data_IF_430183874693
#
_entry.id   IF_430183874693
#
_cell.length_a   1.000
_cell.length_b   1.000
_cell.length_c   1.000
_cell.angle_alpha   90.00
_cell.angle_beta   90.00
_cell.angle_gamma   90.00
#
_symmetry.space_group_name_H-M   'P 1'
#
loop_
_entity.id
_entity.type
_entity.pdbx_description
1 polymer ?
#
# COMPACT_ATOMS: atom_id res chain seq x y z
N UNK A 1 -59.27 -34.14 -48.48
CA UNK A 1 -59.10 -32.73 -48.89
C UNK A 1 -58.70 -31.94 -47.19
N UNK A 2 -57.20 -32.54 -46.92
CA UNK A 2 -56.68 -32.07 -46.25
C UNK A 2 -55.58 -30.86 -46.33
N UNK A 3 -55.81 -29.58 -45.79
CA UNK A 3 -55.02 -28.57 -45.34
C UNK A 3 -55.20 -27.70 -44.29
N UNK A 4 -54.54 -28.81 -43.07
CA UNK A 4 -54.31 -27.56 -41.84
C UNK A 4 -52.80 -27.03 -41.98
N UNK A 5 -52.31 -25.28 -41.77
CA UNK A 5 -51.60 -24.32 -41.85
C UNK A 5 -51.17 -24.89 -40.57
N UNK A 6 -50.17 -25.21 -39.68
CA UNK A 6 -48.99 -25.42 -38.76
C UNK A 6 -48.45 -24.03 -38.98
N UNK A 7 -48.93 -22.89 -37.60
CA UNK A 7 -47.68 -22.36 -38.01
C UNK A 7 -46.50 -22.64 -37.08
N UNK A 8 -45.17 -22.89 -37.16
CA UNK A 8 -43.74 -22.85 -36.83
C UNK A 8 -43.16 -21.73 -36.71
N UNK A 9 -42.34 -21.38 -35.51
CA UNK A 9 -41.70 -20.22 -35.25
C UNK A 9 -42.67 -19.63 -34.46
N UNK A 10 -41.42 -19.26 -32.84
CA UNK A 10 -40.92 -19.29 -32.70
C UNK A 10 -40.11 -19.12 -31.57
N UNK A 11 -39.88 -20.13 -30.98
CA UNK A 11 -39.23 -20.98 -30.10
C UNK A 11 -37.49 -19.96 -30.10
N UNK A 12 -37.32 -18.96 -29.95
CA UNK A 12 -36.00 -18.54 -30.26
C UNK A 12 -35.65 -19.18 -28.96
N UNK A 13 -34.46 -19.78 -29.34
CA UNK A 13 -33.43 -20.30 -28.34
C UNK A 13 -32.42 -19.24 -27.37
N UNK A 14 -32.92 -18.88 -26.40
CA UNK A 14 -32.15 -18.23 -25.38
C UNK A 14 -31.20 -18.77 -25.27
N UNK A 15 -30.09 -18.22 -26.00
CA UNK A 15 -28.58 -18.88 -25.91
C UNK A 15 -28.33 -17.97 -24.04
N UNK A 16 -28.25 -18.95 -23.18
CA UNK A 16 -28.51 -18.32 -21.69
C UNK A 16 -26.90 -17.94 -21.96
N UNK A 17 -27.30 -16.57 -21.66
CA UNK A 17 -26.08 -15.29 -21.35
C UNK A 17 -25.07 -16.17 -20.64
N UNK A 18 -23.42 -16.04 -20.74
CA UNK A 18 -22.75 -16.73 -20.19
C UNK A 18 -22.90 -16.32 -18.17
N UNK A 19 -22.82 -17.11 -17.94
CA UNK A 19 -23.16 -16.14 -16.36
C UNK A 19 -22.33 -15.76 -15.84
N UNK A 20 -22.12 -14.61 -15.37
CA UNK A 20 -21.81 -13.15 -15.26
C UNK A 20 -20.69 -13.70 -14.34
N UNK A 21 -19.69 -13.91 -14.86
CA UNK A 21 -18.37 -14.43 -13.93
C UNK A 21 -18.48 -13.70 -12.11
N UNK A 22 -19.00 -14.26 -11.58
CA UNK A 22 -19.05 -13.78 -10.20
C UNK A 22 -17.66 -13.68 -9.99
N UNK A 23 -17.36 -12.19 -9.21
CA UNK A 23 -15.98 -11.76 -8.96
C UNK A 23 -15.77 -12.42 -7.94
N UNK A 24 -14.48 -13.41 -7.77
CA UNK A 24 -14.07 -14.45 -6.69
C UNK A 24 -14.35 -13.27 -5.61
N UNK A 25 -14.24 -14.05 -4.42
CA UNK A 25 -14.71 -13.41 -2.88
C UNK A 25 -13.23 -12.74 -2.69
N UNK A 26 -13.49 -11.31 -2.40
CA UNK A 26 -12.05 -10.98 -2.19
C UNK A 26 -11.57 -11.24 -0.62
N UNK A 27 -10.34 -12.22 -0.56
CA UNK A 27 -9.82 -12.05 0.81
C UNK A 27 -9.39 -11.56 1.46
N UNK A 28 -9.35 -11.16 2.99
CA UNK A 28 -9.27 -10.05 4.03
C UNK A 28 -7.98 -10.33 4.06
N UNK A 29 -7.46 -9.20 4.17
CA UNK A 29 -6.13 -8.37 3.69
C UNK A 29 -5.58 -8.76 5.50
N UNK A 30 -4.61 -9.20 6.45
CA UNK A 30 -3.98 -9.19 7.20
C UNK A 30 -3.39 -7.86 7.18
N UNK A 31 -3.73 -6.86 7.67
CA UNK A 31 -3.21 -5.57 8.23
C UNK A 31 -2.22 -5.10 9.04
N UNK A 32 -2.66 -6.29 10.41
CA UNK A 32 -1.74 -6.52 11.42
C UNK A 32 -0.60 -6.30 11.56
N UNK A 33 0.11 -7.36 10.64
CA UNK A 33 2.23 -7.53 10.44
C UNK A 33 2.25 -5.83 9.89
N UNK A 34 1.93 -4.75 9.10
CA UNK A 34 2.31 -3.44 8.57
C UNK A 34 1.48 -2.80 9.70
N UNK A 35 1.01 -2.85 10.44
CA UNK A 35 0.66 -2.05 11.42
C UNK A 35 1.65 -2.31 12.36
N UNK A 36 1.85 -3.44 13.02
CA UNK A 36 2.73 -3.79 14.00
C UNK A 36 4.43 -2.82 13.60
N UNK A 37 4.59 -3.30 12.22
CA UNK A 37 5.86 -2.47 11.86
C UNK A 37 6.37 -1.35 11.72
N UNK A 38 4.69 -0.24 11.49
CA UNK A 38 5.01 0.91 11.49
C UNK A 38 4.99 1.13 12.78
N UNK A 39 4.29 0.86 14.06
CA UNK A 39 4.64 0.81 15.24
C UNK A 39 6.10 0.60 15.78
N UNK A 40 6.58 -0.46 15.28
CA UNK A 40 8.11 -0.90 15.86
C UNK A 40 8.81 0.38 15.73
N UNK A 41 8.49 0.36 13.61
CA UNK A 41 8.93 2.18 13.48
C UNK A 41 9.55 2.93 14.23
N UNK A 42 8.32 4.08 14.28
CA UNK A 42 7.86 5.25 15.38
C UNK A 42 8.61 4.70 16.50
N UNK A 43 8.26 3.54 17.52
CA UNK A 43 9.06 3.07 18.55
C UNK A 43 10.37 3.12 18.89
N UNK A 44 10.98 2.54 17.59
CA UNK A 44 12.28 3.18 17.37
C UNK A 44 13.33 4.54 17.33
N UNK A 45 12.31 5.33 16.79
CA UNK A 45 12.58 6.46 16.35
C UNK A 45 12.56 7.65 17.53
N UNK A 46 11.08 6.91 18.01
CA UNK A 46 10.65 7.90 19.73
C UNK A 46 11.18 7.66 20.23
N UNK A 47 11.62 6.31 20.88
CA UNK A 47 12.33 5.70 21.72
C UNK A 47 13.54 5.89 21.68
N UNK A 48 14.84 6.28 20.74
CA UNK A 48 15.84 6.60 20.83
C UNK A 48 15.30 8.39 21.08
N UNK A 49 14.49 9.31 20.72
CA UNK A 49 14.28 10.57 21.05
C UNK A 49 13.80 10.79 22.55
N UNK A 50 13.10 9.57 23.13
CA UNK A 50 12.68 9.88 24.55
C UNK A 50 13.48 9.46 25.90
N UNK A 51 14.41 8.85 24.84
CA UNK A 51 15.66 8.49 26.45
C UNK A 51 16.40 9.83 26.98
N UNK A 52 16.50 10.15 28.02
CA UNK A 52 16.79 11.27 29.19
C UNK A 52 18.43 11.40 28.02
N UNK A 53 19.18 12.56 28.09
CA UNK A 53 20.19 13.07 27.53
C UNK A 53 21.40 11.91 28.62
N UNK A 54 21.28 12.37 30.17
CA UNK A 54 21.60 11.59 30.90
C UNK A 54 21.83 10.26 31.09
N UNK A 55 21.21 9.26 30.03
CA UNK A 55 21.41 7.97 29.68
C UNK A 55 21.95 7.81 28.54
N UNK A 56 21.80 9.01 27.44
CA UNK A 56 22.83 9.21 26.20
C UNK A 56 24.08 9.15 26.23
N UNK A 57 25.00 9.45 26.73
CA UNK A 57 26.27 9.56 27.38
C UNK A 57 26.84 8.46 26.77
N UNK A 58 26.53 7.35 26.92
CA UNK A 58 26.87 5.70 26.52
C UNK A 58 26.48 5.33 25.32
N UNK A 59 25.61 5.66 24.50
CA UNK A 59 25.08 6.09 22.93
C UNK A 59 25.66 7.07 22.15
N UNK A 60 26.94 6.97 21.46
CA UNK A 60 27.42 7.68 20.67
C UNK A 60 26.79 8.17 19.55
N UNK A 61 26.83 9.70 19.41
CA UNK A 61 26.15 10.49 18.40
C UNK A 61 25.87 9.44 16.77
N UNK A 62 26.69 9.07 16.47
CA UNK A 62 27.14 7.96 15.22
C UNK A 62 25.59 7.30 15.35
N UNK A 63 25.52 6.52 16.62
CA UNK A 63 24.47 5.43 16.65
C UNK A 63 23.32 5.73 16.85
N UNK A 64 22.82 7.33 17.28
CA UNK A 64 21.65 7.68 16.95
C UNK A 64 21.34 7.91 15.75
N UNK A 65 22.45 8.70 14.61
CA UNK A 65 22.08 8.92 13.24
C UNK A 65 21.91 7.57 12.75
N UNK A 66 22.27 6.69 13.33
CA UNK A 66 22.28 5.45 12.74
C UNK A 66 21.08 4.89 11.87
N UNK A 67 20.57 5.02 13.52
CA UNK A 67 19.13 4.36 13.90
C UNK A 67 18.13 5.43 13.14
N UNK A 68 17.80 6.68 12.97
CA UNK A 68 17.12 7.57 12.67
C UNK A 68 17.25 7.56 11.08
N UNK A 69 18.50 7.27 10.36
CA UNK A 69 18.77 6.99 9.37
C UNK A 69 18.13 5.09 8.47
N UNK A 70 18.99 4.51 9.46
CA UNK A 70 18.83 2.91 8.98
C UNK A 70 17.19 2.59 9.37
N UNK A 71 16.55 2.96 10.58
CA UNK A 71 15.33 2.56 11.15
C UNK A 71 14.73 2.54 10.04
N UNK A 72 14.06 3.66 9.10
CA UNK A 72 13.25 3.62 7.88
C UNK A 72 13.42 2.62 7.64
N UNK A 73 14.72 2.77 7.08
CA UNK A 73 15.21 1.97 5.48
C UNK A 73 14.75 0.48 6.03
N UNK A 74 14.65 -0.01 7.09
CA UNK A 74 14.97 -1.26 7.32
C UNK A 74 13.15 -1.32 7.56
N UNK A 75 12.29 -0.35 8.19
CA UNK A 75 11.16 -0.71 8.52
C UNK A 75 10.26 -1.27 6.70
N UNK A 76 10.66 -0.30 5.97
CA UNK A 76 10.33 0.11 5.04
C UNK A 76 10.74 -1.27 4.27
N UNK A 77 11.47 -2.19 3.90
CA UNK A 77 12.36 -3.00 3.45
C UNK A 77 10.98 -4.33 4.12
N UNK A 78 11.45 -4.22 5.47
CA UNK A 78 10.11 -5.47 6.02
C UNK A 78 8.92 -4.93 5.52
N UNK A 79 7.99 -4.11 5.59
CA UNK A 79 6.83 -3.49 5.42
C UNK A 79 6.77 -3.95 3.80
N UNK A 80 8.01 -3.36 2.53
CA UNK A 80 7.71 -3.77 1.42
C UNK A 80 7.81 -5.79 1.04
N UNK A 81 8.76 -6.32 1.92
CA UNK A 81 8.56 -7.61 1.55
C UNK A 81 7.17 -8.52 2.75
N UNK A 82 6.76 -7.91 3.34
CA UNK A 82 5.60 -8.43 4.01
C UNK A 82 4.36 -7.89 3.07
N UNK A 83 4.20 -6.84 2.36
CA UNK A 83 3.33 -6.28 1.38
C UNK A 83 3.59 -7.54 0.05
N UNK A 84 4.61 -7.57 -0.13
CA UNK A 84 4.96 -8.43 -1.45
C UNK A 84 4.38 -10.21 -1.02
N UNK A 85 4.81 -10.70 -0.24
CA UNK A 85 4.91 -12.26 0.06
C UNK A 85 3.62 -11.92 0.84
N UNK A 86 2.86 -11.76 1.54
CA UNK A 86 1.79 -12.04 2.43
C UNK A 86 0.64 -11.22 2.74
N UNK A 87 0.87 -9.89 1.67
CA UNK A 87 -0.80 -9.69 1.76
C UNK A 87 -1.30 -10.52 0.13
N UNK A 88 -2.33 -10.84 1.10
CA UNK A 88 -3.12 -12.09 0.48
C UNK A 88 -3.74 -11.81 -1.51
N UNK A 89 -3.68 -10.30 -1.56
CA UNK A 89 -4.25 -9.55 -3.16
C UNK A 89 -3.65 -10.37 -4.22
N UNK A 90 -4.12 -10.10 -5.74
CA UNK A 90 -3.80 -10.80 -6.59
C UNK A 90 -2.51 -9.26 -7.09
N UNK A 91 -1.39 -10.91 -7.27
CA UNK A 91 -0.06 -10.13 -7.72
C UNK A 91 0.05 -8.83 -8.40
N UNK A 92 -0.88 -8.09 -9.75
CA UNK A 92 -0.99 -6.90 -10.26
C UNK A 92 -1.23 -6.14 -9.20
N UNK A 93 -2.33 -6.40 -8.14
CA UNK A 93 -2.55 -5.24 -7.16
C UNK A 93 -1.77 -5.06 -6.25
N UNK A 94 -0.97 -5.93 -5.81
CA UNK A 94 0.22 -6.17 -4.90
C UNK A 94 1.49 -5.20 -5.29
N UNK A 95 1.92 -5.19 -6.83
CA UNK A 95 3.14 -4.84 -7.45
C UNK A 95 2.32 -3.10 -7.65
N UNK A 96 0.98 -2.82 -8.17
CA UNK A 96 0.76 -1.55 -8.53
C UNK A 96 1.16 -0.67 -7.09
N UNK A 97 1.09 -0.64 -5.85
CA UNK A 97 1.60 0.10 -5.47
C UNK A 97 2.62 0.45 -4.92
N UNK A 98 3.71 -0.14 -4.76
CA UNK A 98 5.08 -0.08 -4.61
C UNK A 98 5.97 0.03 -6.28
N UNK A 99 4.99 -0.22 -6.90
CA UNK A 99 5.79 0.35 -8.61
C UNK A 99 5.22 1.88 -8.49
N UNK A 100 4.16 2.55 -8.12
CA UNK A 100 3.27 4.03 -8.37
C UNK A 100 4.28 4.87 -7.19
N UNK A 101 4.37 3.73 -6.11
CA UNK A 101 5.66 4.90 -5.08
C UNK A 101 6.94 5.21 -5.23
N UNK A 102 7.59 3.92 -6.15
CA UNK A 102 8.66 4.49 -7.11
C UNK A 102 8.96 4.69 -8.13
N UNK A 103 7.83 5.34 -9.14
CA UNK A 103 7.91 6.23 -10.22
C UNK A 103 7.52 7.54 -9.46
N UNK A 104 6.96 7.73 -8.37
CA UNK A 104 6.55 9.44 -7.93
C UNK A 104 7.86 9.13 -7.31
N UNK A 105 8.21 8.73 -6.41
CA UNK A 105 9.62 9.11 -5.48
C UNK A 105 10.47 9.34 -6.68
N UNK A 106 11.00 8.57 -7.99
CA UNK A 106 12.19 8.94 -8.89
C UNK A 106 11.69 10.25 -9.47
N UNK A 107 10.59 10.85 -9.93
CA UNK A 107 10.00 12.31 -10.24
C UNK A 107 10.08 12.66 -9.05
N UNK A 108 10.08 12.75 -8.35
CA UNK A 108 10.23 14.00 -6.93
C UNK A 108 11.73 13.76 -6.70
N UNK A 109 12.75 13.26 -7.00
CA UNK A 109 14.10 13.06 -7.24
C UNK A 109 14.39 13.43 -8.37
N UNK A 110 14.41 13.51 -9.29
CA UNK A 110 14.88 13.93 -10.27
C UNK A 110 14.33 15.27 -10.45
N UNK A 111 13.22 15.80 -10.23
CA UNK A 111 12.55 17.37 -10.32
C UNK A 111 12.73 18.14 -9.06
N UNK A 112 13.03 17.75 -8.02
CA UNK A 112 13.24 18.42 -6.61
C UNK A 112 15.16 18.46 -6.73
N UNK A 113 15.71 19.00 -5.74
CA UNK A 113 16.75 19.73 -5.69
C UNK A 113 17.89 17.89 -5.06
N UNK A 114 19.17 18.16 -5.13
CA UNK A 114 20.00 17.00 -4.31
C UNK A 114 19.61 16.86 -3.12
N UNK A 115 19.09 17.97 -2.12
CA UNK A 115 18.51 17.26 -0.62
C UNK A 115 16.73 16.26 -1.03
N UNK A 116 15.93 16.50 -1.56
CA UNK A 116 14.75 16.33 -1.91
C UNK A 116 14.75 14.59 -1.85
N UNK A 117 15.92 14.11 -2.14
CA UNK A 117 16.16 12.65 -1.94
C UNK A 117 16.13 11.79 -0.50
N UNK A 118 17.52 12.92 -0.27
CA UNK A 118 17.35 12.66 0.77
C UNK A 118 16.49 13.19 2.15
N UNK A 119 15.36 14.11 2.06
CA UNK A 119 14.53 14.34 2.89
C UNK A 119 13.54 13.52 2.76
N UNK A 120 13.57 12.68 1.38
CA UNK A 120 12.67 11.72 1.06
C UNK A 120 12.80 10.49 1.87
N UNK A 121 13.94 10.34 2.00
CA UNK A 121 14.21 9.23 2.93
C UNK A 121 14.07 9.72 4.12
N UNK A 122 14.25 10.47 4.94
CA UNK A 122 14.59 10.77 6.18
C UNK A 122 12.88 11.11 6.60
N UNK A 123 12.26 11.59 6.41
CA UNK A 123 10.19 12.37 6.79
C UNK A 123 9.51 11.34 5.84
N UNK A 124 9.86 11.56 4.29
CA UNK A 124 9.12 10.88 2.92
C UNK A 124 8.70 9.18 3.74
N UNK A 125 9.60 8.70 3.55
CA UNK A 125 9.64 7.26 3.86
C UNK A 125 8.46 7.17 5.26
N UNK A 126 8.76 7.38 6.40
CA UNK A 126 7.86 7.28 7.87
C UNK A 126 6.56 7.41 7.49
N UNK A 127 6.21 8.56 6.87
CA UNK A 127 5.17 8.88 6.48
C UNK A 127 4.98 8.86 5.67
N UNK A 128 5.16 7.90 4.31
CA UNK A 128 4.40 6.80 3.78
C UNK A 128 4.25 5.82 4.02
N UNK A 129 5.07 5.16 5.02
CA UNK A 129 4.54 3.38 5.63
C UNK A 129 3.16 4.03 5.99
N UNK A 130 3.29 4.88 6.85
CA UNK A 130 2.64 5.73 8.04
C UNK A 130 0.76 6.04 7.40
N UNK A 131 1.16 6.69 6.55
CA UNK A 131 -0.35 7.02 5.65
C UNK A 131 -0.53 5.94 4.67
N UNK A 132 0.28 4.49 4.63
CA UNK A 132 -0.47 3.33 3.68
C UNK A 132 -0.68 2.54 4.75
N UNK A 133 -0.53 2.66 6.39
CA UNK A 133 -1.08 1.34 6.97
C UNK A 133 -2.16 1.69 7.67
N UNK A 134 -2.15 3.12 7.95
CA UNK A 134 -2.84 4.29 8.47
C UNK A 134 -4.56 3.82 7.30
N UNK A 135 -4.07 4.34 5.97
CA UNK A 135 -5.41 4.24 5.35
C UNK A 135 -5.51 3.04 5.14
N UNK A 136 -5.41 2.01 4.84
CA UNK A 136 -5.26 0.92 4.82
C UNK A 136 -5.98 0.01 6.48
N UNK A 137 -5.73 0.87 7.49
CA UNK A 137 -6.80 0.21 8.89
C UNK A 137 -8.45 1.15 8.56
N UNK A 138 -8.27 2.66 8.09
CA UNK A 138 -9.24 3.37 8.47
C UNK A 138 -10.12 2.95 7.22
N UNK A 139 -9.97 2.27 6.14
CA UNK A 139 -10.89 1.90 5.33
C UNK A 139 -11.50 0.27 5.08
N UNK A 140 -11.26 -0.15 5.84
CA UNK A 140 -11.89 -2.08 5.69
C UNK A 140 -12.79 -1.94 4.71
N UNK A 141 -13.81 -1.49 5.55
CA UNK A 141 -15.73 -1.47 4.96
C UNK A 141 -15.37 -0.92 3.65
N UNK A 142 -14.69 -0.22 3.05
CA UNK A 142 -14.38 0.49 1.51
C UNK A 142 -14.48 -0.71 0.79
N UNK A 143 -15.22 -0.63 -0.55
CA UNK A 143 -14.38 -1.46 -1.67
C UNK A 143 -12.99 -1.08 -2.15
N UNK A 144 -12.27 -2.18 -2.66
CA UNK A 144 -11.07 -2.40 -2.67
C UNK A 144 -10.61 -1.36 -4.01
N UNK A 145 -11.33 -0.79 -4.56
CA UNK A 145 -11.46 0.22 -5.49
C UNK A 145 -11.21 1.35 -5.19
N UNK A 146 -11.67 1.78 -3.89
CA UNK A 146 -12.08 3.13 -3.39
C UNK A 146 -10.83 3.14 -2.51
N UNK A 147 -10.38 2.13 -1.70
CA UNK A 147 -9.08 2.06 -0.34
C UNK A 147 -7.79 2.26 -2.03
N UNK A 148 -8.07 1.86 -3.50
CA UNK A 148 -6.46 1.55 -4.08
C UNK A 148 -6.74 3.24 -4.40
N UNK A 149 -7.36 3.85 -4.92
CA UNK A 149 -7.73 4.98 -5.02
C UNK A 149 -6.91 5.78 -4.15
N UNK A 150 -8.10 6.03 -3.14
CA UNK A 150 -7.15 7.42 -1.79
C UNK A 150 -6.06 6.34 -1.44
N UNK A 151 -5.61 5.54 -1.33
CA UNK A 151 -4.13 4.57 -1.30
C UNK A 151 -3.14 5.49 -2.01
N UNK A 152 -3.44 5.64 -3.46
CA UNK A 152 -2.68 6.65 -4.36
C UNK A 152 -2.67 7.57 -4.34
N UNK A 153 -3.65 8.24 -4.67
CA UNK A 153 -4.21 9.94 -3.63
C UNK A 153 -3.10 10.11 -2.74
N UNK A 154 -3.70 9.65 -1.68
CA UNK A 154 -2.48 9.87 -0.18
C UNK A 154 -1.11 9.47 -0.90
N UNK A 155 -0.67 9.08 -1.11
CA UNK A 155 1.14 8.97 -1.78
C UNK A 155 1.21 10.06 -2.70
N UNK A 156 0.51 10.57 -3.45
CA UNK A 156 0.74 11.53 -4.47
C UNK A 156 0.72 12.98 -3.83
N UNK A 157 0.22 13.06 -2.72
CA UNK A 157 0.02 14.22 -2.30
C UNK A 157 1.13 14.08 -1.35
N UNK A 158 1.07 13.28 -0.47
CA UNK A 158 2.33 13.34 0.21
C UNK A 158 4.04 13.11 -0.09
N UNK A 159 4.35 12.56 -1.63
CA UNK A 159 5.05 13.09 -2.08
C UNK A 159 4.99 14.15 -2.92
N UNK A 160 4.41 14.82 -3.14
CA UNK A 160 3.84 15.71 -4.53
C UNK A 160 3.82 17.32 -3.88
N UNK A 161 3.89 17.57 -2.28
CA UNK A 161 3.88 18.50 -1.99
C UNK A 161 5.29 18.44 -0.69
#
# INVERSE_FOLDING_TARGET
MSDTPSPVSEGASQVPAPPATAAAPQRPLRLWPGVVLVALMWGAVQGVSALDPERIEAINELTQFQVQFMGPMVAALLFFGWWLFFSRLRWLDRLLVPIFVVLVGTVVVLVGDKTAGMLLAFYGLPWLLTLWAGWLLVTPFLAWSVRRAGLLLGIALLLGY
#
